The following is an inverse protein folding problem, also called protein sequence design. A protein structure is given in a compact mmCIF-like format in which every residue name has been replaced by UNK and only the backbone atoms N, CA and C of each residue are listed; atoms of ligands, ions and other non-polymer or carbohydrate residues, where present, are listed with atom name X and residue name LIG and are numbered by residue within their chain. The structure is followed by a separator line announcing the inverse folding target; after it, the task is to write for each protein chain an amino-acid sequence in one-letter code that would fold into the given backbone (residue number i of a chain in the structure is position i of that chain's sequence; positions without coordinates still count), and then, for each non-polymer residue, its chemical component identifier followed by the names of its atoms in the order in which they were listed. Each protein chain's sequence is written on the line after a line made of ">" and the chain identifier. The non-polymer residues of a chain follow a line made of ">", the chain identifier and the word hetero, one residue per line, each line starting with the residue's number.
data_IF_869029128339
#
_entry.id   IF_869029128339
#
_cell.length_a   1.000
_cell.length_b   1.000
_cell.length_c   1.000
_cell.angle_alpha   90.00
_cell.angle_beta   90.00
_cell.angle_gamma   90.00
#
_symmetry.space_group_name_H-M   'P 1'
#
loop_
_entity.id
_entity.type
_entity.pdbx_description
1 polymer ?
#
# COMPACT_ATOMS: atom_id res chain seq x y z
N UNK A 1 -22.59 -5.71 8.86
CA UNK A 1 -21.61 -5.83 7.91
C UNK A 1 -19.86 -5.47 8.33
N UNK A 2 -18.99 -5.59 7.64
CA UNK A 2 -17.66 -5.83 8.07
C UNK A 2 -17.57 -4.65 7.19
N UNK A 3 -16.51 -3.24 7.56
CA UNK A 3 -15.84 -2.41 6.91
C UNK A 3 -14.60 -2.47 7.12
N UNK A 4 -13.34 -1.87 6.39
CA UNK A 4 -12.47 -1.22 6.48
C UNK A 4 -12.43 -0.04 6.75
N UNK A 5 -11.85 0.73 8.11
CA UNK A 5 -11.74 2.43 7.82
C UNK A 5 -10.35 2.84 7.59
N UNK A 6 -10.14 3.54 6.51
CA UNK A 6 -9.16 4.34 6.54
C UNK A 6 -9.15 5.63 6.74
N UNK A 7 -8.28 5.60 8.12
CA UNK A 7 -8.16 6.97 8.12
C UNK A 7 -7.39 7.93 7.32
N UNK A 8 -7.88 9.53 6.99
CA UNK A 8 -7.39 10.20 6.13
C UNK A 8 -6.41 11.10 6.56
N UNK A 9 -5.49 10.90 6.25
CA UNK A 9 -3.91 12.19 6.24
C UNK A 9 -4.34 13.52 5.91
N UNK A 10 -4.26 14.58 6.62
CA UNK A 10 -4.55 15.80 6.16
C UNK A 10 -4.22 15.79 4.94
N UNK A 11 -3.95 15.48 4.01
CA UNK A 11 -3.38 15.69 2.58
C UNK A 11 -4.50 14.35 1.64
N UNK A 12 -4.94 13.91 1.78
CA UNK A 12 -6.16 12.65 1.28
C UNK A 12 -5.41 11.19 1.36
N UNK A 13 -4.00 11.04 1.59
CA UNK A 13 -3.71 9.40 1.51
C UNK A 13 -3.82 8.73 1.61
N UNK A 14 -4.48 7.49 2.19
CA UNK A 14 -4.20 6.43 2.92
C UNK A 14 -2.69 5.60 2.86
N UNK A 15 -3.13 5.14 3.51
CA UNK A 15 -1.04 4.86 3.91
C UNK A 15 -0.94 3.03 3.94
N UNK A 16 -1.82 2.19 3.30
CA UNK A 16 -1.54 0.74 3.70
C UNK A 16 -0.12 0.46 3.93
N UNK A 17 0.32 -0.02 4.44
CA UNK A 17 1.71 -0.71 4.47
C UNK A 17 2.60 -1.23 3.25
N UNK A 18 3.53 -1.59 3.04
CA UNK A 18 4.45 -1.96 2.19
C UNK A 18 3.49 -3.73 1.73
N UNK A 19 3.72 -4.12 2.83
CA UNK A 19 3.26 -5.54 3.17
C UNK A 19 1.90 -5.74 2.74
N UNK A 20 0.97 -4.80 3.05
CA UNK A 20 -0.66 -5.15 2.90
C UNK A 20 -0.60 -5.30 1.38
N UNK A 21 -0.17 -4.05 0.54
CA UNK A 21 -0.33 -4.12 -0.98
C UNK A 21 0.50 -5.36 -1.79
N UNK A 22 1.90 -5.87 -0.98
CA UNK A 22 2.89 -6.90 -1.55
C UNK A 22 1.41 -8.09 -1.17
N UNK A 23 0.92 -8.36 -0.09
CA UNK A 23 0.27 -9.34 0.44
C UNK A 23 -1.03 -9.52 -0.52
N UNK A 24 -1.76 -7.98 -0.86
CA UNK A 24 -3.28 -7.92 -1.82
C UNK A 24 -3.10 -8.09 -3.04
N UNK A 25 -2.02 -7.70 -4.10
CA UNK A 25 -2.01 -7.84 -4.80
C UNK A 25 -1.45 -9.23 -5.48
N UNK A 26 -0.33 -9.88 -4.66
CA UNK A 26 0.03 -10.95 -5.20
C UNK A 26 -1.35 -12.33 -4.47
N UNK A 27 -1.94 -12.04 -3.57
CA UNK A 27 -3.21 -12.74 -3.27
C UNK A 27 -4.51 -12.56 -4.52
N UNK A 28 -5.16 -11.23 -4.58
CA UNK A 28 -5.65 -11.14 -5.37
C UNK A 28 -5.77 -11.40 -7.31
N UNK A 29 -4.16 -11.31 -7.17
CA UNK A 29 -3.88 -10.65 -9.03
C UNK A 29 -3.18 -11.73 -9.08
N UNK A 30 -2.27 -12.47 -8.26
CA UNK A 30 -1.21 -13.07 -8.42
C UNK A 30 -0.14 -12.36 -9.29
N UNK A 31 0.15 -11.17 -9.08
CA UNK A 31 0.76 -10.24 -9.56
C UNK A 31 1.79 -9.56 -8.64
N UNK A 32 3.17 -9.76 -9.18
CA UNK A 32 3.87 -9.31 -8.06
C UNK A 32 4.06 -7.75 -8.23
N UNK A 33 4.98 -6.75 -7.74
CA UNK A 33 4.63 -5.65 -7.12
C UNK A 33 5.95 -5.37 -6.82
N UNK A 34 6.90 -3.99 -6.89
CA UNK A 34 8.14 -3.49 -6.70
C UNK A 34 7.83 -1.85 -5.85
N UNK A 35 8.79 -2.21 -4.72
CA UNK A 35 8.50 -0.71 -3.97
C UNK A 35 9.92 0.03 -4.48
N UNK A 36 9.86 1.50 -4.64
CA UNK A 36 11.21 2.42 -4.41
C UNK A 36 10.67 3.63 -3.74
N UNK A 37 11.99 3.95 -3.26
CA UNK A 37 11.63 4.81 -2.25
C UNK A 37 12.92 5.86 -3.06
N UNK A 38 12.80 7.34 -2.81
CA UNK A 38 13.38 8.36 -3.39
C UNK A 38 14.74 8.90 -2.55
N UNK A 39 16.00 8.49 -2.86
CA UNK A 39 17.12 9.08 -2.55
C UNK A 39 17.17 10.48 -2.35
N UNK A 40 18.18 11.05 -2.14
CA UNK A 40 18.51 12.70 -1.64
C UNK A 40 19.27 13.37 -2.84
N UNK A 41 20.16 12.27 -3.47
CA UNK A 41 20.68 12.54 -5.00
C UNK A 41 19.56 12.42 -6.24
N UNK A 42 18.53 12.56 -5.64
CA UNK A 42 16.86 12.40 -6.35
C UNK A 42 16.96 11.40 -7.25
N UNK A 43 17.67 10.41 -7.17
CA UNK A 43 17.29 8.71 -7.59
C UNK A 43 15.94 8.21 -7.12
N UNK A 44 15.46 6.71 -7.87
CA UNK A 44 15.02 5.69 -6.99
C UNK A 44 15.82 4.67 -6.40
N UNK A 45 15.46 4.07 -5.34
CA UNK A 45 15.94 2.79 -5.19
C UNK A 45 14.88 1.74 -4.98
N UNK A 46 14.74 1.06 -5.03
CA UNK A 46 14.44 -0.56 -5.01
C UNK A 46 14.30 -1.14 -3.67
N UNK A 47 13.31 -1.43 -2.62
CA UNK A 47 13.38 -1.37 -1.33
C UNK A 47 12.30 -2.67 -1.45
N UNK A 48 12.19 -3.46 -1.97
CA UNK A 48 11.59 -4.98 -2.33
C UNK A 48 11.84 -5.38 -0.35
N UNK A 49 13.14 -5.44 -0.28
CA UNK A 49 13.58 -6.32 1.13
C UNK A 49 13.19 -5.23 2.64
N UNK A 50 11.94 -5.78 2.58
CA UNK A 50 10.74 -4.71 3.86
C UNK A 50 11.23 -5.09 4.95
N UNK A 51 12.55 -5.20 5.46
CA UNK A 51 13.35 -5.10 6.76
C UNK A 51 13.00 -3.42 7.28
N UNK A 52 12.91 -2.73 6.85
CA UNK A 52 12.50 -1.09 7.27
C UNK A 52 11.64 -0.32 6.79
N UNK A 53 10.38 -1.49 6.44
CA UNK A 53 9.31 -0.39 5.81
C UNK A 53 8.94 1.28 6.23
N UNK A 54 8.82 0.62 7.61
CA UNK A 54 8.29 1.37 8.78
C UNK A 54 9.47 3.26 8.74
N UNK A 55 9.96 3.08 8.15
CA UNK A 55 11.17 4.03 7.98
C UNK A 55 11.39 5.21 6.98
N UNK A 56 11.06 4.23 5.75
CA UNK A 56 10.57 4.74 4.22
C UNK A 56 9.93 6.02 3.87
N UNK A 57 10.91 6.81 3.36
CA UNK A 57 9.84 8.63 3.67
C UNK A 57 9.17 8.52 2.28
N UNK A 58 8.98 8.25 1.28
CA UNK A 58 8.58 8.12 0.29
C UNK A 58 8.21 6.65 -0.51
N UNK A 59 7.14 6.61 -0.97
CA UNK A 59 7.18 5.28 -1.56
C UNK A 59 6.32 4.90 -2.93
N UNK A 60 6.73 4.86 -4.25
CA UNK A 60 6.50 4.47 -5.36
C UNK A 60 6.49 3.23 -5.40
N UNK A 61 5.44 3.10 -5.69
CA UNK A 61 4.58 0.89 -6.09
C UNK A 61 4.83 0.96 -7.85
N UNK A 62 5.42 -0.10 -7.84
CA UNK A 62 5.18 -0.54 -9.67
C UNK A 62 4.87 -1.82 -9.82
N UNK A 63 3.94 -1.96 -11.32
CA UNK A 63 4.07 -3.70 -11.42
C UNK A 63 5.22 -4.48 -12.16
N UNK A 64 6.51 -3.43 -13.02
CA UNK A 64 7.59 -3.31 -13.17
C UNK A 64 8.53 -3.65 -12.55
N UNK A 65 9.59 -4.37 -12.86
CA UNK A 65 11.16 -4.22 -11.95
C UNK A 65 11.79 -3.14 -12.89
N UNK A 66 12.27 -2.23 -12.83
CA UNK A 66 12.80 -0.98 -13.13
C UNK A 66 14.29 -1.09 -13.01
N UNK A 67 14.48 -2.01 -12.45
CA UNK A 67 16.00 -2.49 -11.80
C UNK A 67 16.24 -1.68 -10.14
N UNK A 68 17.70 -1.64 -9.79
CA UNK A 68 17.89 -1.76 -8.37
C UNK A 68 17.81 -0.30 -8.37
N UNK A 69 18.36 0.92 -9.25
CA UNK A 69 18.16 2.19 -8.68
C UNK A 69 17.81 2.54 -10.12
N UNK A 70 16.73 3.97 -10.49
CA UNK A 70 16.22 4.20 -11.68
C UNK A 70 16.73 5.83 -11.47
N UNK A 71 16.95 6.74 -12.62
CA UNK A 71 16.70 7.98 -12.35
C UNK A 71 15.30 8.56 -12.28
N UNK A 72 14.58 8.10 -12.86
CA UNK A 72 12.86 8.60 -13.18
C UNK A 72 12.19 7.17 -12.92
N UNK A 73 11.15 7.32 -12.14
CA UNK A 73 9.95 6.45 -12.96
C UNK A 73 8.56 6.81 -12.95
N UNK A 74 8.08 6.67 -14.57
CA UNK A 74 7.28 7.52 -14.96
C UNK A 74 5.69 7.51 -14.31
N UNK A 75 5.24 8.43 -14.33
CA UNK A 75 3.96 8.24 -14.33
C UNK A 75 2.89 8.04 -15.10
N UNK A 76 2.79 6.10 -15.09
CA UNK A 76 1.57 5.48 -16.03
C UNK A 76 1.11 4.82 -15.33
N UNK A 77 -0.23 4.18 -15.09
CA UNK A 77 -0.86 3.23 -14.49
C UNK A 77 -0.41 2.08 -15.14
N UNK A 78 -0.16 1.76 -16.36
CA UNK A 78 0.90 0.62 -16.78
C UNK A 78 2.07 0.20 -15.96
N UNK A 79 2.61 1.14 -15.41
CA UNK A 79 3.38 1.24 -14.20
C UNK A 79 3.64 1.38 -13.45
N UNK A 80 2.91 1.85 -12.59
CA UNK A 80 2.76 2.24 -11.44
C UNK A 80 1.20 1.83 -10.84
N UNK A 81 1.48 1.26 -9.46
CA UNK A 81 0.23 0.45 -8.92
C UNK A 81 -0.38 1.80 -8.36
N UNK A 82 -2.22 2.05 -8.76
CA UNK A 82 -3.12 2.89 -8.37
C UNK A 82 -2.66 2.83 -6.92
N UNK A 83 -3.52 3.95 -5.82
CA UNK A 83 -3.33 3.19 -4.54
C UNK A 83 -4.72 2.86 -3.97
N UNK A 84 -4.60 2.32 -3.13
CA UNK A 84 -6.06 1.42 -2.18
C UNK A 84 -6.48 2.61 -1.60
N UNK A 85 -7.57 2.85 -1.86
CA UNK A 85 -8.33 3.71 -1.24
C UNK A 85 -9.99 3.60 -0.42
N UNK A 86 -10.93 4.52 -0.33
CA UNK A 86 -12.17 3.98 -0.14
C UNK A 86 -13.23 3.70 -0.81
N UNK A 87 -12.73 3.40 -2.22
CA UNK A 87 -13.38 2.41 -2.67
C UNK A 87 -13.45 0.75 -2.49
N UNK A 88 -12.00 0.72 -2.20
CA UNK A 88 -12.11 -0.79 -2.08
C UNK A 88 -12.35 -1.03 0.05
N UNK A 89 -12.90 -0.66 0.01
CA UNK A 89 -13.95 0.17 2.16
C UNK A 89 -14.34 -1.59 2.12
N UNK A 90 -15.13 -2.45 0.81
CA UNK A 90 -16.03 -3.35 0.89
C UNK A 90 -15.25 -4.81 0.14
N UNK A 91 -14.03 -4.70 0.04
CA UNK A 91 -13.24 -5.82 -0.30
C UNK A 91 -12.51 -6.39 0.62
N UNK A 92 -13.41 -7.96 0.28
CA UNK A 92 -13.17 -9.06 1.12
C UNK A 92 -11.53 -9.58 0.92
N UNK A 93 -10.98 -9.25 0.26
CA UNK A 93 -9.71 -9.79 0.09
C UNK A 93 -8.67 -9.22 1.23
N UNK A 94 -8.71 -7.74 0.72
CA UNK A 94 -8.67 -6.73 1.58
C UNK A 94 -8.81 -6.56 2.92
N UNK A 95 -10.24 -6.93 3.54
CA UNK A 95 -10.29 -7.11 4.60
C UNK A 95 -9.76 -8.62 5.49
N UNK A 96 -9.43 -9.41 5.25
CA UNK A 96 -8.91 -10.14 5.65
C UNK A 96 -7.47 -10.00 5.91
N UNK A 97 -7.21 -9.93 4.76
CA UNK A 97 -5.28 -9.23 4.87
C UNK A 97 -5.26 -7.94 5.95
N UNK A 98 -5.85 -7.41 6.25
CA UNK A 98 -6.05 -6.28 7.42
C UNK A 98 -6.44 -6.62 8.89
N UNK A 99 -7.41 -7.49 8.67
CA UNK A 99 -7.71 -8.41 9.71
C UNK A 99 -5.90 -9.37 10.40
N UNK A 100 -5.41 -9.68 9.37
CA UNK A 100 -4.42 -10.98 9.38
C UNK A 100 -3.15 -9.91 9.90
N UNK A 101 -2.75 -8.78 9.12
CA UNK A 101 -1.50 -8.12 9.65
C UNK A 101 -1.62 -7.34 11.02
N UNK A 102 -3.05 -6.79 11.09
CA UNK A 102 -3.46 -6.04 12.29
C UNK A 102 -3.04 -4.98 12.19
N UNK A 103 -1.96 -4.34 13.34
CA UNK A 103 -1.08 -2.92 12.82
C UNK A 103 0.01 -2.76 11.60
N UNK A 104 0.17 -3.59 11.29
CA UNK A 104 1.15 -3.79 10.35
C UNK A 104 0.32 -3.28 8.81
N UNK A 105 -0.69 -3.86 8.39
CA UNK A 105 -1.47 -3.28 7.84
C UNK A 105 -1.03 -1.69 7.59
N UNK A 106 -0.92 -1.16 8.33
CA UNK A 106 -1.08 0.33 8.25
C UNK A 106 0.39 0.94 8.08
N UNK A 107 0.86 1.90 7.80
CA UNK A 107 1.95 2.80 7.67
C UNK A 107 2.00 4.00 8.44
N UNK A 108 3.28 4.23 9.18
CA UNK A 108 3.37 5.52 9.95
C UNK A 108 1.44 6.10 10.13
N UNK A 109 1.41 5.48 11.09
CA UNK A 109 0.51 5.82 12.49
C UNK A 109 -1.37 6.21 11.53
N UNK A 110 -1.02 5.92 10.40
CA UNK A 110 -2.84 5.65 9.73
C UNK A 110 -3.25 4.95 10.62
N UNK A 111 -5.03 4.96 11.39
CA UNK A 111 -5.64 4.51 11.98
C UNK A 111 -6.39 3.55 11.18
N UNK A 112 -5.85 2.82 9.96
CA UNK A 112 -6.25 1.49 9.07
C UNK A 112 -6.57 0.72 10.63
N UNK A 113 -8.13 0.32 10.28
CA UNK A 113 -8.43 -0.54 11.03
C UNK A 113 -10.45 -1.34 10.55
N UNK A 114 -10.40 -2.64 10.80
CA UNK A 114 -11.32 -3.23 10.72
C UNK A 114 -12.69 -2.77 11.49
N UNK A 115 -14.37 -2.72 11.18
CA UNK A 115 -15.14 -2.49 12.08
C UNK A 115 -15.95 -3.26 11.47
N UNK A 116 -16.68 -3.50 13.04
CA UNK A 116 -18.44 -4.29 12.55
C UNK A 116 -18.95 -3.04 12.61
N UNK A 117 -20.01 -2.65 11.10
CA UNK A 117 -21.21 -2.02 11.52
C UNK A 117 -22.62 -2.88 11.39
N UNK A 118 -23.24 -2.25 12.33
CA UNK A 118 -24.87 -2.67 12.43
C UNK A 118 -25.33 -2.06 10.98
N UNK A 119 -26.30 -2.87 10.48
CA UNK A 119 -27.00 -2.08 9.19
C UNK A 119 -28.22 -1.58 10.07
N UNK A 120 -28.17 -0.36 10.15
CA UNK A 120 -29.46 0.86 10.53
C UNK A 120 -30.68 0.49 9.38
N UNK A 121 -31.84 -0.60 9.61
CA UNK A 121 -32.76 -0.43 9.33
C UNK A 121 -33.58 0.84 8.69
#
# INVERSE_FOLDING_TARGET
>A
MKKIIFDMSPLGNFSPSCKAYYTYYNEKFSRKIFFYTRCDDGTYLRVDELENEEELKNRIITFKDLGQRVCEIPFNDDIRVPPIDESFEDDDILKRIVERLGDKASWKNSELRLIEVEDEF
#
